data_IF_755844255269
#
_entry.id   IF_755844255269
#
_cell.length_a   1.000
_cell.length_b   1.000
_cell.length_c   1.000
_cell.angle_alpha   90.00
_cell.angle_beta   90.00
_cell.angle_gamma   90.00
#
_symmetry.space_group_name_H-M   'P 1'
#
loop_
_entity.id
_entity.type
_entity.pdbx_description
1 polymer ?
#
# COMPACT_ATOMS: atom_id res chain seq x y z
N UNK A 1 -23.35 27.35 -5.14
CA UNK A 1 -22.91 26.78 -6.79
C UNK A 1 -21.95 26.43 -7.00
N UNK A 2 -20.69 25.05 -7.12
CA UNK A 2 -19.47 25.22 -7.88
C UNK A 2 -19.71 23.84 -7.98
N UNK A 3 -19.86 23.80 -9.64
CA UNK A 3 -19.75 22.33 -10.63
C UNK A 3 -18.64 21.46 -9.54
N UNK A 4 -19.12 20.06 -9.19
CA UNK A 4 -17.77 19.80 -9.23
C UNK A 4 -17.94 18.86 -10.52
N UNK A 5 -17.02 18.80 -11.21
CA UNK A 5 -16.90 17.96 -12.72
C UNK A 5 -17.26 16.15 -11.56
N UNK A 6 -18.17 15.55 -11.48
CA UNK A 6 -18.55 14.36 -11.60
C UNK A 6 -17.84 13.71 -12.73
N UNK A 7 -16.21 13.26 -13.01
CA UNK A 7 -15.74 12.24 -13.72
C UNK A 7 -16.47 11.11 -13.56
N UNK A 8 -17.15 10.54 -14.07
CA UNK A 8 -17.66 9.12 -13.80
C UNK A 8 -16.81 7.97 -13.82
N UNK A 9 -16.40 7.76 -12.87
CA UNK A 9 -15.03 6.65 -12.69
C UNK A 9 -15.60 5.06 -12.73
N UNK A 10 -17.10 5.09 -13.13
CA UNK A 10 -18.16 4.00 -13.65
C UNK A 10 -17.95 3.13 -14.92
N UNK A 11 -17.30 4.33 -16.05
CA UNK A 11 -17.39 3.81 -17.13
C UNK A 11 -16.42 3.15 -17.75
N UNK A 12 -15.58 2.72 -16.61
CA UNK A 12 -13.92 1.84 -17.14
C UNK A 12 -13.77 0.58 -16.15
N UNK A 13 -14.16 0.72 -15.36
CA UNK A 13 -14.28 -0.10 -14.03
C UNK A 13 -15.83 -1.20 -13.82
N UNK A 14 -16.45 -1.24 -14.11
CA UNK A 14 -18.09 -1.97 -13.68
C UNK A 14 -18.06 -3.32 -14.84
N UNK A 15 -17.00 -4.36 -14.04
CA UNK A 15 -17.69 -5.22 -14.03
C UNK A 15 -18.83 -5.49 -13.04
N UNK A 16 -19.66 -6.35 -13.27
CA UNK A 16 -20.67 -7.22 -12.75
C UNK A 16 -20.20 -8.75 -12.78
N UNK A 17 -19.88 -9.09 -11.74
CA UNK A 17 -18.90 -10.55 -11.37
C UNK A 17 -20.35 -10.96 -11.32
N UNK A 18 -21.03 -11.98 -12.60
CA UNK A 18 -21.97 -12.27 -12.71
C UNK A 18 -22.31 -13.16 -11.94
N UNK A 19 -21.30 -14.04 -11.39
CA UNK A 19 -21.44 -15.37 -10.46
C UNK A 19 -20.52 -14.92 -9.38
N UNK A 20 -20.18 -14.73 -8.22
CA UNK A 20 -19.22 -14.90 -7.13
C UNK A 20 -19.55 -16.09 -6.48
N UNK A 21 -19.04 -16.98 -5.96
CA UNK A 21 -19.16 -18.06 -5.75
C UNK A 21 -18.04 -18.04 -3.99
N UNK A 22 -18.54 -17.55 -2.84
CA UNK A 22 -17.98 -17.20 -1.42
C UNK A 22 -18.44 -18.72 -0.91
N UNK A 23 -16.37 -19.17 -0.58
CA UNK A 23 -16.26 -20.24 -0.06
C UNK A 23 -15.74 -20.31 1.63
N UNK A 24 -16.72 -19.83 2.43
CA UNK A 24 -16.12 -19.34 3.86
C UNK A 24 -15.18 -21.09 4.52
N UNK A 25 -14.30 -20.42 5.73
CA UNK A 25 -13.67 -21.82 6.40
C UNK A 25 -13.45 -23.23 5.26
N UNK A 26 -12.80 -22.21 3.97
CA UNK A 26 -12.05 -23.34 3.45
C UNK A 26 -10.35 -22.76 3.39
N UNK A 27 -10.25 -23.23 4.35
CA UNK A 27 -8.85 -23.09 4.82
C UNK A 27 -7.63 -23.61 3.86
N UNK A 28 -6.86 -23.46 2.97
CA UNK A 28 -6.68 -24.67 2.03
C UNK A 28 -5.06 -24.77 2.52
N UNK A 29 -4.48 -26.38 1.93
CA UNK A 29 -3.82 -26.76 2.35
C UNK A 29 -2.20 -26.64 1.87
N UNK A 30 -2.84 -27.19 0.17
CA UNK A 30 -1.90 -27.29 -0.75
C UNK A 30 -2.63 -26.44 -1.99
N UNK A 31 -1.62 -25.84 -2.48
CA UNK A 31 -1.62 -26.00 -4.42
C UNK A 31 -1.01 -26.72 -4.93
N UNK A 32 -1.26 -27.21 -5.97
CA UNK A 32 -0.39 -27.93 -6.92
C UNK A 32 -0.32 -27.41 -8.36
N UNK A 33 0.29 -27.03 -8.75
CA UNK A 33 1.02 -26.73 -10.26
C UNK A 33 0.93 -28.14 -11.04
N UNK A 34 -0.36 -28.37 -11.21
CA UNK A 34 0.27 -30.23 -12.03
C UNK A 34 0.19 -29.98 -13.57
N UNK A 35 -0.04 -28.92 -14.35
CA UNK A 35 0.15 -28.96 -15.47
C UNK A 35 0.19 -27.98 -16.34
N UNK A 36 0.91 -27.36 -17.36
CA UNK A 36 1.01 -25.81 -17.95
C UNK A 36 -0.18 -25.49 -18.38
N UNK A 37 -2.02 -26.57 -18.45
CA UNK A 37 -2.59 -25.87 -18.54
C UNK A 37 -4.27 -25.21 -17.41
N UNK A 38 -3.51 -25.79 -16.17
CA UNK A 38 -4.79 -25.58 -15.14
C UNK A 38 -3.89 -25.80 -13.29
N UNK A 39 -4.45 -25.24 -12.78
CA UNK A 39 -3.90 -25.06 -11.37
C UNK A 39 -5.02 -25.72 -10.26
N UNK A 40 -4.81 -26.55 -9.69
CA UNK A 40 -5.18 -26.94 -8.60
C UNK A 40 -4.94 -26.59 -7.08
N UNK A 41 -6.39 -26.35 -6.24
CA UNK A 41 -6.23 -26.03 -4.55
C UNK A 41 -6.49 -27.84 -4.29
N UNK A 42 -6.21 -27.69 -3.02
CA UNK A 42 -6.71 -28.95 -2.16
C UNK A 42 -6.97 -28.07 -0.85
N UNK A 43 -8.59 -28.62 -0.53
CA UNK A 43 -9.01 -27.78 0.79
C UNK A 43 -8.20 -28.53 2.30
N UNK A 44 -8.61 -28.08 3.34
CA UNK A 44 -8.59 -28.51 5.09
C UNK A 44 -8.64 -29.75 4.59
N UNK A 45 -10.40 -30.00 3.93
CA UNK A 45 -11.37 -31.23 4.14
C UNK A 45 -10.81 -32.35 3.19
N UNK A 46 -10.05 -32.02 2.09
CA UNK A 46 -8.89 -32.66 1.37
C UNK A 46 -10.02 -32.40 -0.19
N UNK A 47 -10.98 -31.65 -0.08
CA UNK A 47 -11.84 -31.27 -1.66
C UNK A 47 -10.45 -30.74 -2.13
N UNK A 48 -10.66 -31.17 -3.84
CA UNK A 48 -9.84 -30.31 -4.97
C UNK A 48 -10.72 -29.42 -6.05
N UNK A 49 -10.26 -28.43 -5.91
CA UNK A 49 -11.00 -27.49 -7.17
C UNK A 49 -9.40 -26.81 -8.01
N UNK A 50 -10.04 -27.18 -9.53
CA UNK A 50 -9.06 -26.96 -10.49
C UNK A 50 -9.84 -25.51 -11.30
N UNK A 51 -8.62 -24.39 -11.06
CA UNK A 51 -8.79 -23.44 -12.08
C UNK A 51 -7.62 -23.05 -13.07
N UNK A 52 -8.14 -22.08 -13.85
CA UNK A 52 -7.02 -21.35 -14.94
C UNK A 52 -6.07 -21.01 -14.48
N UNK A 53 -6.45 -20.42 -13.01
CA UNK A 53 -5.38 -19.51 -12.35
C UNK A 53 -5.83 -19.20 -10.76
N UNK A 54 -4.95 -19.03 -10.09
CA UNK A 54 -5.20 -18.67 -8.84
C UNK A 54 -4.26 -17.30 -8.38
N UNK A 55 -5.29 -16.24 -8.14
CA UNK A 55 -4.41 -15.30 -7.43
C UNK A 55 -4.37 -15.60 -5.47
N UNK A 56 -3.17 -15.32 -5.10
CA UNK A 56 -2.24 -15.50 -3.63
C UNK A 56 -2.81 -14.01 -3.37
N UNK A 57 -3.62 -14.20 -2.73
CA UNK A 57 -3.96 -12.88 -1.79
C UNK A 57 -3.95 -13.35 -0.28
N UNK A 58 -3.56 -14.01 -0.10
CA UNK A 58 -3.59 -14.46 1.63
C UNK A 58 -2.53 -13.83 2.94
N UNK A 59 -2.30 -12.72 2.12
CA UNK A 59 -1.36 -12.14 2.93
C UNK A 59 0.28 -12.44 3.53
N UNK A 60 0.82 -11.72 4.69
CA UNK A 60 2.04 -12.05 4.95
C UNK A 60 2.73 -13.37 4.97
N UNK A 61 1.62 -14.19 6.11
CA UNK A 61 1.57 -15.69 6.54
C UNK A 61 1.20 -16.46 5.19
N UNK A 62 0.65 -16.25 4.27
CA UNK A 62 -0.43 -17.29 3.32
C UNK A 62 0.34 -18.12 2.75
N UNK A 63 -0.19 -19.22 2.52
CA UNK A 63 0.35 -20.86 1.87
C UNK A 63 0.65 -20.17 0.57
N UNK A 64 0.18 -19.48 -0.30
CA UNK A 64 1.06 -19.45 -2.05
C UNK A 64 1.71 -18.56 -1.78
N UNK A 65 2.52 -17.61 -1.38
CA UNK A 65 3.93 -17.31 -1.42
C UNK A 65 4.91 -18.70 -0.54
N UNK A 66 4.36 -19.20 0.37
CA UNK A 66 5.43 -20.44 0.83
C UNK A 66 5.39 -21.56 -0.42
N UNK A 67 4.10 -21.68 -0.93
CA UNK A 67 4.08 -23.11 -2.18
C UNK A 67 5.34 -22.23 -3.51
N UNK A 68 5.29 -21.02 -3.85
CA UNK A 68 5.96 -20.67 -4.62
C UNK A 68 7.96 -20.33 -4.17
N UNK A 69 7.76 -20.15 -3.04
CA UNK A 69 8.93 -19.50 -2.83
C UNK A 69 9.16 -20.21 -0.99
N UNK A 70 9.33 -21.23 -1.08
CA UNK A 70 9.73 -22.13 0.88
C UNK A 70 10.56 -21.49 1.46
N UNK A 71 11.72 -20.88 0.95
CA UNK A 71 13.00 -20.46 1.49
C UNK A 71 12.83 -18.84 1.83
N UNK A 72 11.42 -18.68 1.31
CA UNK A 72 11.29 -16.91 2.01
C UNK A 72 10.00 -17.23 2.92
N UNK A 73 10.75 -16.43 4.64
CA UNK A 73 10.30 -16.35 5.40
C UNK A 73 9.97 -15.01 5.96
N UNK A 74 8.93 -14.18 5.73
CA UNK A 74 9.05 -12.94 6.86
C UNK A 74 9.57 -12.84 7.83
N UNK A 75 10.16 -11.98 7.88
CA UNK A 75 11.02 -11.29 8.51
C UNK A 75 10.68 -9.57 9.50
N UNK A 76 10.92 -9.12 10.38
CA UNK A 76 11.24 -7.49 10.78
C UNK A 76 12.31 -7.28 10.58
N UNK A 77 12.32 -6.28 9.33
CA UNK A 77 13.30 -5.43 8.57
C UNK A 77 13.96 -4.82 9.91
N UNK A 78 13.60 -4.62 10.95
CA UNK A 78 14.20 -4.04 12.08
C UNK A 78 13.71 -4.15 13.39
N UNK A 79 13.90 -3.75 14.50
CA UNK A 79 13.40 -4.23 16.04
C UNK A 79 12.38 -3.44 16.22
N UNK A 80 11.56 -2.83 14.95
CA UNK A 80 10.23 -2.21 15.09
C UNK A 80 8.85 -2.98 15.04
N UNK A 81 8.41 -2.16 16.05
CA UNK A 81 7.02 -2.92 16.52
C UNK A 81 5.95 -1.89 16.88
N UNK A 82 4.73 -2.27 16.85
CA UNK A 82 3.75 -1.72 16.74
C UNK A 82 2.86 -1.97 17.94
N UNK A 83 2.02 -0.89 18.92
CA UNK A 83 0.59 -0.87 19.55
C UNK A 83 -0.33 -0.56 18.65
N UNK A 84 -1.60 -0.94 18.96
CA UNK A 84 -3.10 -0.67 18.09
C UNK A 84 -3.87 -0.22 19.31
N UNK A 85 -4.82 0.67 19.17
CA UNK A 85 -5.54 0.99 20.12
C UNK A 85 -6.47 1.72 19.50
N UNK A 86 -7.93 1.92 20.50
CA UNK A 86 -9.07 2.31 19.35
C UNK A 86 -9.86 2.96 21.16
N UNK A 87 -10.02 4.31 20.93
CA UNK A 87 -10.81 5.20 21.77
C UNK A 87 -11.97 5.83 21.31
N UNK A 88 -12.72 6.00 21.86
CA UNK A 88 -14.47 6.65 21.09
C UNK A 88 -13.69 7.71 21.18
N UNK A 89 -14.48 8.89 20.88
CA UNK A 89 -14.58 10.34 20.42
C UNK A 89 -14.57 11.34 21.86
N UNK A 90 -15.80 10.33 22.12
CA UNK A 90 -17.11 10.70 23.06
C UNK A 90 -16.31 10.46 24.71
N UNK A 91 -15.19 9.96 24.43
CA UNK A 91 -14.46 9.94 26.01
C UNK A 91 -13.42 11.28 25.70
N UNK A 92 -13.14 11.28 24.76
CA UNK A 92 -12.08 12.37 24.33
C UNK A 92 -11.92 13.94 24.50
N UNK A 93 -13.62 13.84 24.26
CA UNK A 93 -14.42 15.13 24.00
C UNK A 93 -14.79 15.44 25.41
N UNK A 94 -14.75 15.15 25.82
CA UNK A 94 -15.22 14.88 27.54
C UNK A 94 -14.54 15.03 28.48
N UNK A 95 -12.97 15.23 28.14
CA UNK A 95 -11.89 15.20 29.29
C UNK A 95 -11.61 16.83 28.36
N UNK A 96 -11.52 17.88 29.19
CA UNK A 96 -10.61 18.87 28.73
C UNK A 96 -9.59 19.47 28.31
N UNK A 97 -8.83 18.52 28.87
CA UNK A 97 -7.28 18.43 28.19
C UNK A 97 -7.12 17.52 26.61
N UNK A 98 -7.80 16.28 26.40
CA UNK A 98 -7.90 15.60 25.27
C UNK A 98 -8.56 16.29 23.89
N UNK A 99 -9.87 17.01 24.60
CA UNK A 99 -10.45 17.13 23.21
C UNK A 99 -10.24 18.19 22.66
N UNK A 100 -8.98 19.32 22.62
CA UNK A 100 -8.68 20.25 21.61
C UNK A 100 -7.77 18.90 20.17
N UNK A 101 -7.66 18.04 20.61
CA UNK A 101 -6.82 16.90 19.52
C UNK A 101 -7.91 16.97 18.74
N UNK A 102 -9.03 16.46 18.51
CA UNK A 102 -10.06 16.35 17.82
C UNK A 102 -11.26 17.67 17.58
N UNK A 103 -11.41 18.56 18.25
CA UNK A 103 -11.89 19.62 18.34
C UNK A 103 -11.99 20.64 16.82
N UNK A 104 -10.79 20.35 16.12
CA UNK A 104 -10.39 21.62 15.01
C UNK A 104 -10.89 20.49 14.04
N UNK A 105 -10.92 19.66 13.89
CA UNK A 105 -11.09 18.45 12.48
C UNK A 105 -11.35 17.35 12.56
N UNK A 106 -11.29 16.50 11.67
CA UNK A 106 -10.93 15.14 11.30
C UNK A 106 -9.67 15.28 10.75
N UNK A 107 -8.41 15.30 11.38
CA UNK A 107 -6.94 15.85 11.12
C UNK A 107 -6.76 13.82 11.22
N UNK A 108 -5.66 13.49 10.50
CA UNK A 108 -4.38 12.28 10.58
C UNK A 108 -3.22 13.36 11.19
N UNK A 109 -3.14 13.14 12.97
CA UNK A 109 -2.14 13.47 13.20
C UNK A 109 -0.87 12.41 13.32
N UNK A 110 0.46 12.68 13.49
CA UNK A 110 1.94 12.10 13.50
C UNK A 110 2.77 12.86 15.02
N UNK A 111 2.35 12.26 16.19
CA UNK A 111 3.28 12.80 17.09
C UNK A 111 4.53 12.69 17.42
N UNK A 112 5.92 12.63 17.22
CA UNK A 112 7.19 12.03 16.88
C UNK A 112 7.84 12.45 18.49
N UNK A 113 8.25 11.63 18.81
CA UNK A 113 9.53 11.78 19.83
C UNK A 113 10.83 10.73 19.65
N UNK A 114 11.99 10.86 20.88
CA UNK A 114 12.93 10.03 20.16
C UNK A 114 12.63 8.12 20.27
N UNK A 115 13.29 8.19 19.11
CA UNK A 115 12.91 6.08 19.01
C UNK A 115 11.42 5.86 19.27
N UNK A 116 10.48 6.66 18.57
CA UNK A 116 9.06 6.50 19.03
C UNK A 116 8.17 7.12 18.31
N UNK A 117 6.72 7.11 17.74
CA UNK A 117 5.91 8.09 17.21
C UNK A 117 4.41 7.33 17.72
N UNK A 118 3.59 8.35 16.98
CA UNK A 118 2.57 7.44 17.39
C UNK A 118 1.72 8.65 16.47
N UNK A 119 0.39 7.67 15.65
CA UNK A 119 -0.18 7.88 14.26
C UNK A 119 -1.62 7.80 15.03
N UNK A 120 -2.55 9.08 14.95
CA UNK A 120 -3.97 9.36 15.73
C UNK A 120 -4.78 9.56 14.42
N UNK A 121 -5.38 9.21 13.75
CA UNK A 121 -7.24 9.40 13.06
C UNK A 121 -8.02 8.90 13.24
N UNK A 122 -8.93 9.53 12.55
CA UNK A 122 -10.78 9.16 12.88
C UNK A 122 -10.77 7.91 12.09
N UNK A 123 -11.58 7.00 12.86
CA UNK A 123 -12.62 5.87 11.58
C UNK A 123 -13.67 6.00 12.45
N UNK A 124 -14.47 5.27 11.74
CA UNK A 124 -15.98 5.38 11.95
C UNK A 124 -16.39 6.35 12.04
N UNK A 125 -16.56 7.13 11.42
CA UNK A 125 -16.92 8.64 10.43
C UNK A 125 -16.98 9.76 11.94
N UNK A 126 -15.81 9.41 12.35
CA UNK A 126 -15.44 10.32 13.64
C UNK A 126 -16.23 9.95 14.84
N UNK A 127 -16.79 8.43 15.39
CA UNK A 127 -16.80 8.10 16.24
C UNK A 127 -15.74 7.64 17.09
N UNK A 128 -14.90 7.15 16.69
CA UNK A 128 -13.58 6.72 17.20
C UNK A 128 -12.18 7.06 16.81
N UNK A 129 -11.45 7.13 17.74
CA UNK A 129 -10.53 7.71 17.17
C UNK A 129 -8.92 6.31 17.27
N UNK A 130 -8.49 6.03 16.22
CA UNK A 130 -7.40 5.01 16.33
C UNK A 130 -6.09 5.32 16.51
N UNK A 131 -5.73 4.80 16.65
CA UNK A 131 -4.00 4.97 17.25
C UNK A 131 -3.10 3.80 17.14
N UNK A 132 -1.83 4.23 16.21
CA UNK A 132 -0.60 3.33 16.34
C UNK A 132 0.49 3.92 16.98
N UNK A 133 0.97 2.88 17.83
CA UNK A 133 2.18 3.44 18.62
C UNK A 133 3.49 2.63 18.04
N UNK A 134 4.19 3.28 17.52
CA UNK A 134 5.34 2.58 16.84
C UNK A 134 6.50 2.48 17.90
N UNK A 135 7.86 1.63 18.14
CA UNK A 135 8.40 1.77 19.03
C UNK A 135 9.36 0.40 18.37
N UNK A 136 11.09 0.52 19.27
CA UNK A 136 11.66 -0.43 19.02
C UNK A 136 11.38 -1.14 19.89
N UNK A 137 11.72 -2.59 19.75
CA UNK A 137 11.80 -3.57 20.92
C UNK A 137 13.16 -3.79 21.13
N UNK A 138 13.66 -4.41 21.85
CA UNK A 138 15.43 -5.41 22.55
C UNK A 138 15.38 -6.73 21.04
N UNK A 139 14.58 -6.76 21.26
CA UNK A 139 14.66 -8.11 20.04
C UNK A 139 13.45 -8.11 18.79
N UNK A 140 13.84 -8.60 17.78
CA UNK A 140 12.89 -8.50 16.78
C UNK A 140 11.29 -9.27 17.26
N UNK A 141 10.31 -8.81 16.81
CA UNK A 141 9.02 -9.79 17.13
C UNK A 141 8.34 -10.28 15.95
N UNK A 142 8.45 -11.67 16.60
CA UNK A 142 8.33 -12.46 15.03
C UNK A 142 6.75 -12.70 15.44
N UNK A 143 5.90 -12.63 15.95
CA UNK A 143 4.20 -13.29 16.50
C UNK A 143 3.28 -11.84 17.08
N UNK A 144 2.37 -11.90 16.76
CA UNK A 144 1.24 -10.77 17.68
C UNK A 144 1.47 -11.38 18.68
N UNK A 145 1.78 -10.68 19.98
CA UNK A 145 1.95 -10.30 21.43
C UNK A 145 0.89 -10.04 22.45
N UNK A 146 0.12 -10.27 23.42
CA UNK A 146 -0.51 -9.82 24.46
C UNK A 146 0.30 -8.56 24.59
N UNK A 147 0.17 -7.47 25.74
CA UNK A 147 0.76 -6.52 26.13
C UNK A 147 -0.02 -5.57 27.50
N UNK A 148 0.72 -5.55 28.44
CA UNK A 148 -0.38 -4.86 29.46
C UNK A 148 -0.16 -3.31 29.40
N UNK A 149 -1.80 -2.50 29.63
CA UNK A 149 -1.40 -1.44 29.27
C UNK A 149 0.03 -0.12 30.58
N UNK A 150 0.23 -0.98 31.27
CA UNK A 150 1.41 -0.46 32.18
C UNK A 150 2.50 -0.41 31.50
N UNK A 151 2.69 -0.97 30.13
CA UNK A 151 3.65 -1.34 29.48
C UNK A 151 3.73 -0.26 28.40
N UNK A 152 2.69 -0.18 27.96
CA UNK A 152 2.79 1.08 26.81
C UNK A 152 3.03 2.22 27.30
N UNK A 153 1.83 2.39 28.88
CA UNK A 153 2.12 3.86 29.62
C UNK A 153 3.76 3.84 29.75
N UNK A 154 4.53 3.41 30.01
CA UNK A 154 6.20 3.44 30.04
C UNK A 154 6.60 3.63 29.13
N UNK A 155 6.05 2.45 28.04
CA UNK A 155 7.03 3.49 26.64
C UNK A 155 6.58 4.51 26.43
N UNK A 156 5.41 5.10 26.69
CA UNK A 156 5.01 6.78 26.35
C UNK A 156 5.49 7.88 26.99
N UNK A 157 6.14 7.37 28.30
CA UNK A 157 6.10 8.39 29.53
C UNK A 157 6.40 9.69 29.43
N UNK A 158 6.99 10.24 28.23
CA UNK A 158 7.44 11.53 27.80
C UNK A 158 6.90 12.11 26.88
N UNK A 159 5.97 11.33 26.25
CA UNK A 159 4.92 12.23 25.26
C UNK A 159 3.95 13.44 25.94
N UNK A 160 3.97 13.97 24.79
CA UNK A 160 3.13 14.91 25.46
C UNK A 160 1.39 14.45 26.50
N UNK A 161 1.20 15.31 27.41
CA UNK A 161 0.60 14.93 28.21
C UNK A 161 -0.96 14.54 28.03
N UNK A 162 -1.69 15.27 26.29
CA UNK A 162 -2.77 14.73 26.31
C UNK A 162 -2.56 13.23 25.67
N UNK A 163 -1.76 13.17 24.85
CA UNK A 163 -1.67 11.50 24.25
C UNK A 163 -1.52 10.56 25.75
N UNK A 164 -0.69 10.80 26.53
CA UNK A 164 -0.55 10.31 28.07
C UNK A 164 -2.18 9.74 28.37
N UNK A 165 -3.04 11.42 28.19
CA UNK A 165 -4.08 11.17 29.23
C UNK A 165 -5.11 10.10 28.21
N UNK A 166 -4.82 10.28 26.56
CA UNK A 166 -5.62 9.47 25.89
C UNK A 166 -5.62 7.95 26.44
N UNK A 167 -3.99 7.76 26.02
CA UNK A 167 -4.03 6.31 26.44
C UNK A 167 -3.98 5.75 27.89
N UNK A 168 -4.54 6.25 29.15
CA UNK A 168 -5.48 6.27 29.99
C UNK A 168 -6.51 6.09 29.44
N UNK A 169 -7.20 6.25 28.61
CA UNK A 169 -8.27 6.33 28.32
C UNK A 169 -8.84 4.39 27.59
N UNK A 170 -8.09 4.21 27.07
CA UNK A 170 -7.51 2.44 26.56
C UNK A 170 -8.54 1.27 28.10
N UNK A 171 -9.33 0.71 27.43
CA UNK A 171 -9.99 -0.01 28.56
C UNK A 171 -10.48 -1.40 27.43
N UNK A 172 -9.85 -2.19 26.69
CA UNK A 172 -9.64 -3.23 26.07
C UNK A 172 -8.31 -3.36 25.79
N UNK A 173 -7.64 -5.19 25.98
CA UNK A 173 -6.50 -5.45 25.78
C UNK A 173 -6.00 -4.91 24.45
N UNK A 174 -4.19 -4.56 24.98
CA UNK A 174 -3.47 -4.24 24.06
C UNK A 174 -2.48 -5.22 23.28
N UNK A 175 -2.28 -5.07 21.92
CA UNK A 175 -1.40 -6.23 21.41
C UNK A 175 -0.19 -5.75 20.99
N UNK A 176 0.78 -6.01 20.89
CA UNK A 176 1.73 -5.94 20.25
C UNK A 176 2.13 -6.53 19.16
N UNK A 177 2.26 -5.66 17.51
CA UNK A 177 2.37 -6.36 16.27
C UNK A 177 3.30 -6.17 15.93
N UNK A 178 4.46 -7.07 15.10
CA UNK A 178 5.30 -7.49 14.53
C UNK A 178 4.94 -6.55 13.01
N UNK A 179 6.13 -5.84 12.21
CA UNK A 179 6.14 -5.68 11.03
C UNK A 179 6.94 -6.70 10.32
N UNK A 180 5.99 -7.33 9.67
CA UNK A 180 6.90 -8.44 8.92
C UNK A 180 7.06 -8.14 7.61
N UNK A 181 8.15 -8.30 6.82
CA UNK A 181 8.38 -7.83 5.67
C UNK A 181 8.78 -8.99 4.46
N UNK A 182 8.07 -9.39 3.63
CA UNK A 182 9.22 -10.05 2.84
C UNK A 182 9.69 -9.18 1.97
N UNK A 183 11.51 -9.74 1.81
CA UNK A 183 12.12 -8.94 1.04
C UNK A 183 11.88 -9.04 -0.52
N UNK A 184 12.69 -8.44 -1.29
CA UNK A 184 12.08 -8.20 -2.99
C UNK A 184 11.96 -9.85 -3.79
N UNK A 185 10.75 -10.25 -3.80
CA UNK A 185 10.51 -11.17 -4.41
C UNK A 185 11.21 -11.49 -6.18
N UNK A 186 11.91 -12.34 -6.46
CA UNK A 186 12.26 -12.74 -7.47
C UNK A 186 11.18 -12.50 -8.61
N UNK A 187 9.83 -12.73 -8.59
CA UNK A 187 8.87 -13.64 -8.97
C UNK A 187 8.08 -12.88 -8.60
N UNK A 188 6.59 -12.77 -8.89
CA UNK A 188 5.66 -12.54 -7.98
C UNK A 188 4.57 -13.90 -8.57
N UNK A 189 5.05 -15.28 -9.31
CA UNK A 189 4.46 -15.67 -9.84
C UNK A 189 4.95 -16.95 -10.40
N UNK A 190 4.54 -18.31 -10.67
CA UNK A 190 4.87 -19.46 -10.71
C UNK A 190 5.37 -19.68 -12.28
N UNK A 191 6.49 -20.41 -12.46
CA UNK A 191 7.04 -20.29 -13.53
C UNK A 191 5.80 -20.21 -14.33
N UNK A 192 4.64 -21.31 -14.66
CA UNK A 192 3.62 -21.28 -15.54
C UNK A 192 2.64 -20.47 -15.92
N UNK A 193 3.00 -19.03 -14.96
CA UNK A 193 2.25 -17.98 -14.60
C UNK A 193 0.68 -18.51 -14.33
N UNK A 194 0.61 -19.56 -13.76
CA UNK A 194 -0.97 -19.53 -13.16
C UNK A 194 -1.13 -19.40 -11.81
N UNK A 195 -0.23 -19.36 -10.77
CA UNK A 195 -0.05 -18.56 -9.31
C UNK A 195 0.32 -17.44 -9.69
N UNK A 196 -0.50 -16.40 -9.02
CA UNK A 196 -0.07 -15.19 -9.06
C UNK A 196 -0.28 -14.35 -7.63
N UNK A 197 1.18 -14.06 -6.97
CA UNK A 197 0.71 -13.45 -5.56
C UNK A 197 0.07 -12.14 -5.70
N UNK A 198 -0.51 -11.17 -5.30
CA UNK A 198 -1.07 -10.41 -4.96
C UNK A 198 -0.97 -9.60 -3.72
N UNK A 199 -1.03 -8.14 -3.52
CA UNK A 199 -0.65 -7.46 -1.48
C UNK A 199 0.20 -7.93 -0.45
N UNK A 200 0.08 -8.27 0.48
CA UNK A 200 1.08 -9.10 1.15
C UNK A 200 1.98 -9.52 1.27
N UNK A 201 0.91 -11.00 0.20
CA UNK A 201 1.73 -12.34 -0.17
C UNK A 201 3.10 -12.11 -1.14
N UNK A 202 2.87 -11.12 -2.01
CA UNK A 202 3.72 -10.56 -3.48
C UNK A 202 4.95 -9.70 -2.69
N UNK A 203 4.20 -8.28 -1.91
CA UNK A 203 4.62 -7.24 -1.81
C UNK A 203 4.64 -6.29 -0.13
N UNK A 204 4.67 -7.40 0.66
CA UNK A 204 4.78 -6.74 2.39
C UNK A 204 5.97 -6.03 2.48
N UNK A 205 5.20 -4.97 3.36
CA UNK A 205 6.10 -3.78 3.39
C UNK A 205 5.62 -3.36 5.17
N UNK A 206 6.35 -2.52 5.57
CA UNK A 206 6.75 -1.82 6.97
C UNK A 206 5.34 -0.78 6.75
N UNK A 207 4.57 -0.26 7.76
CA UNK A 207 3.32 0.35 7.79
C UNK A 207 3.84 1.85 7.56
N UNK A 208 4.42 2.47 7.18
CA UNK A 208 4.79 3.90 7.57
C UNK A 208 4.47 4.69 6.72
N UNK A 209 3.82 4.33 5.23
CA UNK A 209 3.32 4.82 4.62
C UNK A 209 2.02 4.66 4.08
N UNK A 210 1.34 4.28 5.15
CA UNK A 210 -0.05 3.50 4.83
C UNK A 210 -0.19 2.87 3.60
N UNK A 211 0.74 2.16 3.02
CA UNK A 211 0.33 2.43 1.53
C UNK A 211 0.16 0.62 1.14
N UNK A 212 0.79 -0.52 2.48
CA UNK A 212 0.11 -1.75 1.68
C UNK A 212 -1.04 -2.04 0.84
N UNK A 213 -2.19 -1.90 1.93
CA UNK A 213 -3.73 -2.17 1.23
C UNK A 213 -3.75 -1.63 -0.26
N UNK A 214 -3.35 -0.08 -0.13
CA UNK A 214 -3.64 0.77 -1.83
C UNK A 214 -2.84 -0.25 -2.95
N UNK A 215 -1.47 -0.92 -2.31
CA UNK A 215 -0.68 -1.54 -3.48
C UNK A 215 -1.31 -3.04 -3.97
N UNK A 216 -1.90 -3.34 -2.80
CA UNK A 216 -2.65 -4.48 -3.11
C UNK A 216 -3.83 -4.04 -4.11
N UNK A 217 -4.86 -2.95 -3.69
CA UNK A 217 -5.69 -2.57 -4.42
C UNK A 217 -4.90 -2.12 -6.07
N UNK A 218 -4.47 -1.69 -5.99
CA UNK A 218 -3.27 -1.40 -7.63
C UNK A 218 -3.19 -2.91 -8.10
N UNK A 219 -2.78 -4.17 -7.50
CA UNK A 219 -2.39 -4.86 -8.21
C UNK A 219 -3.80 -6.16 -8.23
N UNK A 220 -4.97 -5.61 -8.00
CA UNK A 220 -5.96 -6.04 -8.39
C UNK A 220 -6.19 -5.55 -9.40
N UNK A 221 -6.53 -4.37 -9.53
CA UNK A 221 -6.94 -3.29 -10.87
C UNK A 221 -5.71 -3.72 -11.86
N UNK A 222 -4.85 -3.86 -11.69
CA UNK A 222 -3.90 -3.86 -12.69
C UNK A 222 -4.06 -4.93 -13.39
N UNK A 223 -3.76 -5.99 -12.35
CA UNK A 223 -4.45 -7.82 -13.25
C UNK A 223 -5.59 -7.49 -13.55
N UNK A 224 -6.61 -6.93 -13.44
CA UNK A 224 -8.50 -6.74 -13.78
C UNK A 224 -7.99 -6.55 -15.19
N UNK A 225 -7.50 -5.28 -15.39
CA UNK A 225 -7.26 -4.61 -16.96
C UNK A 225 -6.46 -5.79 -17.79
N UNK A 226 -5.54 -6.02 -17.64
CA UNK A 226 -4.88 -7.33 -18.46
C UNK A 226 -5.16 -8.10 -18.47
N UNK A 227 -6.32 -9.00 -17.57
CA UNK A 227 -6.89 -10.40 -17.64
C UNK A 227 -8.29 -9.76 -18.64
N UNK A 228 -8.25 -9.06 -18.76
CA UNK A 228 -9.45 -8.13 -19.39
C UNK A 228 -9.01 -8.75 -21.07
N UNK A 229 -7.89 -8.47 -21.43
CA UNK A 229 -7.22 -8.36 -22.53
C UNK A 229 -7.11 -9.69 -23.04
N UNK A 230 -6.82 -10.77 -21.52
CA UNK A 230 -6.65 -11.96 -22.12
C UNK A 230 -7.84 -13.08 -22.30
N UNK A 231 -9.20 -12.29 -21.59
CA UNK A 231 -10.60 -12.89 -21.85
C UNK A 231 -11.03 -12.38 -23.57
N UNK A 232 -10.83 -11.26 -23.95
CA UNK A 232 -10.46 -10.86 -25.59
C UNK A 232 -9.97 -11.23 -26.37
N UNK A 233 -9.06 -12.00 -25.97
CA UNK A 233 -8.53 -12.90 -27.33
C UNK A 233 -7.26 -11.82 -27.77
N UNK A 234 -6.99 -10.54 -27.35
CA UNK A 234 -5.61 -9.99 -27.64
C UNK A 234 -4.32 -10.36 -26.85
N UNK A 235 -3.98 -10.69 -25.71
CA UNK A 235 -2.68 -11.36 -25.01
C UNK A 235 -3.11 -12.97 -24.64
N UNK A 236 -1.96 -13.34 -24.66
CA UNK A 236 -2.42 -14.76 -23.84
C UNK A 236 -1.97 -14.64 -21.98
N UNK A 237 -2.36 -15.30 -21.14
CA UNK A 237 -2.39 -15.55 -20.03
C UNK A 237 -0.85 -14.75 -19.27
N UNK A 238 0.05 -16.24 -20.04
CA UNK A 238 1.99 -15.74 -19.47
C UNK A 238 2.13 -14.18 -19.60
N UNK A 239 1.63 -13.85 -20.83
CA UNK A 239 1.52 -12.01 -21.24
C UNK A 239 0.87 -11.01 -20.27
N UNK A 240 0.11 -11.54 -20.02
CA UNK A 240 -0.93 -10.78 -19.15
C UNK A 240 -0.24 -10.42 -17.16
N UNK A 241 0.52 -11.96 -16.96
CA UNK A 241 1.44 -11.97 -15.70
C UNK A 241 2.46 -11.24 -15.75
N UNK A 242 3.33 -11.61 -17.36
CA UNK A 242 4.74 -11.12 -17.40
C UNK A 242 4.47 -9.39 -17.35
N UNK A 243 3.73 -8.80 -17.82
CA UNK A 243 2.99 -7.47 -18.08
C UNK A 243 2.77 -7.07 -16.51
N UNK A 244 2.14 -7.70 -15.73
CA UNK A 244 1.85 -7.03 -14.16
C UNK A 244 3.01 -7.06 -13.37
N UNK A 245 4.07 -8.25 -13.27
CA UNK A 245 5.67 -8.30 -12.88
C UNK A 245 6.17 -7.16 -13.34
N UNK A 246 6.26 -7.05 -14.36
CA UNK A 246 7.11 -6.03 -15.22
C UNK A 246 6.59 -4.61 -14.78
N UNK A 247 5.12 -4.54 -14.90
CA UNK A 247 5.23 -2.86 -14.34
C UNK A 247 5.08 -2.61 -13.09
N UNK A 248 4.30 -3.87 -12.48
CA UNK A 248 3.98 -3.28 -10.80
C UNK A 248 5.27 -3.69 -9.68
N UNK A 249 5.85 -5.06 -9.88
CA UNK A 249 6.91 -5.06 -8.82
C UNK A 249 8.04 -3.65 -8.67
N UNK A 250 8.40 -2.94 -9.48
CA UNK A 250 9.15 -1.85 -9.22
C UNK A 250 8.36 -0.92 -8.58
N UNK A 251 7.28 -0.65 -8.63
CA UNK A 251 6.61 0.41 -7.82
C UNK A 251 6.18 -0.20 -6.94
N UNK A 252 6.22 -1.23 -6.40
CA UNK A 252 5.48 -1.79 -4.99
C UNK A 252 6.78 -1.71 -4.07
N UNK A 253 8.27 -2.21 -4.69
CA UNK A 253 9.20 -1.59 -4.21
C UNK A 253 9.73 -0.28 -4.32
N UNK A 254 9.51 0.60 -4.84
CA UNK A 254 9.46 2.09 -4.67
C UNK A 254 8.63 2.39 -3.42
N UNK A 255 7.64 1.49 -2.98
CA UNK A 255 6.78 2.06 -1.93
C UNK A 255 7.41 1.27 -0.67
N UNK A 256 7.35 0.20 -0.67
CA UNK A 256 8.46 -0.75 0.19
C UNK A 256 9.83 0.67 0.79
N UNK A 257 10.40 0.74 -0.13
CA UNK A 257 11.79 1.62 0.42
C UNK A 257 11.12 2.91 0.70
N UNK A 258 10.66 3.43 0.29
CA UNK A 258 10.37 4.65 1.05
C UNK A 258 9.33 4.73 2.77
N UNK A 259 8.41 3.62 2.87
CA UNK A 259 7.87 3.88 3.85
C UNK A 259 8.98 3.24 4.87
N UNK A 260 10.02 2.32 4.34
CA UNK A 260 11.44 1.96 5.13
C UNK A 260 11.91 3.59 5.78
N UNK A 261 12.11 3.95 4.76
CA UNK A 261 12.65 5.41 4.97
C UNK A 261 11.53 6.38 5.95
N UNK A 262 11.02 6.46 5.50
CA UNK A 262 9.59 7.25 6.16
C UNK A 262 10.23 6.75 7.73
N UNK A 263 9.70 5.57 8.65
CA UNK A 263 9.93 4.83 9.50
C UNK A 263 11.10 5.23 10.12
N UNK A 264 12.88 5.51 9.45
CA UNK A 264 13.81 5.99 9.92
C UNK A 264 13.69 7.22 10.27
N UNK A 265 13.30 8.12 9.42
CA UNK A 265 13.07 9.49 9.80
C UNK A 265 12.10 9.79 11.35
N UNK A 266 11.13 8.81 10.90
CA UNK A 266 9.96 8.98 12.31
C UNK A 266 10.59 8.70 13.60
N UNK A 267 11.57 7.66 13.83
CA UNK A 267 12.33 7.02 14.86
C UNK A 267 13.48 8.29 15.10
N UNK A 268 13.84 9.05 14.15
CA UNK A 268 15.07 9.58 14.39
C UNK A 268 15.33 10.19 16.21
N UNK A 269 16.22 10.05 16.75
CA UNK A 269 16.80 10.64 18.67
C UNK A 269 17.35 11.21 18.76
N UNK A 270 17.69 11.93 19.83
CA UNK A 270 18.67 13.29 19.99
C UNK A 270 19.12 14.83 19.30
N UNK A 271 20.37 14.61 18.87
CA UNK A 271 20.65 15.51 18.26
C UNK A 271 19.97 15.45 15.98
N UNK A 272 19.47 14.42 15.92
CA UNK A 272 19.17 13.64 14.70
C UNK A 272 17.39 14.31 14.99
N UNK A 273 16.97 13.90 15.59
CA UNK A 273 15.58 14.17 16.01
C UNK A 273 15.49 15.96 16.06
N UNK A 274 16.20 16.86 16.92
CA UNK A 274 16.00 18.28 16.60
C UNK A 274 16.17 18.72 15.61
N UNK A 275 16.81 18.02 14.48
CA UNK A 275 17.40 18.50 13.24
C UNK A 275 16.60 18.00 12.62
N UNK A 276 15.22 16.58 12.36
CA UNK A 276 14.26 16.62 11.67
C UNK A 276 13.35 17.21 12.38
N UNK A 277 12.82 18.21 13.83
CA UNK A 277 11.79 18.71 13.77
C UNK A 277 12.01 20.21 13.10
N UNK A 278 13.37 21.12 13.29
CA UNK A 278 13.63 21.99 12.71
C UNK A 278 13.21 22.00 11.23
N UNK A 279 13.49 20.59 10.30
CA UNK A 279 13.11 20.66 9.14
C UNK A 279 11.77 20.58 9.06
N UNK A 280 11.26 20.47 9.58
CA UNK A 280 10.10 19.49 9.35
C UNK A 280 8.71 20.61 10.20
N UNK A 281 9.74 21.98 10.90
CA UNK A 281 8.74 22.76 11.28
C UNK A 281 7.82 23.93 10.68
N UNK A 282 8.25 24.13 9.13
CA UNK A 282 7.40 24.51 8.15
C UNK A 282 6.25 24.05 7.96
N UNK A 283 5.98 23.06 8.14
CA UNK A 283 4.24 22.49 8.04
C UNK A 283 3.62 22.83 8.87
N UNK A 284 3.97 22.98 10.48
CA UNK A 284 3.22 23.21 11.44
C UNK A 284 2.14 24.39 11.50
N UNK A 285 2.48 25.04 10.08
CA UNK A 285 1.85 26.51 9.63
C UNK A 285 0.45 26.73 9.09
N UNK A 286 -0.50 25.47 9.66
CA UNK A 286 -1.40 25.43 8.74
C UNK A 286 -2.27 24.92 7.41
N UNK A 287 -3.33 24.46 7.49
CA UNK A 287 -3.83 24.13 5.97
C UNK A 287 -3.76 25.20 4.91
N UNK A 288 -3.31 24.70 3.62
CA UNK A 288 -3.22 25.20 2.64
C UNK A 288 -1.49 25.45 2.44
N UNK A 289 -0.72 25.79 3.34
CA UNK A 289 0.46 25.83 2.98
C UNK A 289 1.45 24.76 1.73
N UNK A 290 0.91 24.72 0.91
CA UNK A 290 1.57 23.50 -0.48
C UNK A 290 3.39 23.70 -0.16
N UNK A 291 4.12 23.10 0.18
CA UNK A 291 5.82 22.92 0.42
C UNK A 291 5.76 23.00 -0.93
N UNK A 292 7.00 23.84 -1.82
CA UNK A 292 7.26 23.44 -2.88
C UNK A 292 8.34 21.67 -2.54
N UNK A 293 9.11 21.88 -1.54
CA UNK A 293 9.75 20.67 -1.12
C UNK A 293 9.53 21.17 0.54
N UNK A 294 9.69 19.64 1.33
CA UNK A 294 9.72 19.04 2.30
C UNK A 294 9.91 17.66 3.16
N UNK A 295 10.70 17.53 4.44
CA UNK A 295 11.65 16.54 5.11
C UNK A 295 10.26 15.26 4.80
N UNK A 296 9.01 15.62 5.17
CA UNK A 296 7.50 14.93 5.08
C UNK A 296 7.68 14.19 4.34
N UNK A 297 7.81 12.63 4.13
CA UNK A 297 7.09 12.23 2.51
C UNK A 297 5.87 11.83 2.44
N UNK A 298 5.24 11.85 3.18
CA UNK A 298 3.12 12.34 2.90
C UNK A 298 3.20 13.49 2.47
N UNK A 299 3.79 14.77 2.78
CA UNK A 299 4.20 16.36 1.88
C UNK A 299 4.49 16.30 1.00
N UNK A 300 5.57 15.56 0.40
CA UNK A 300 5.96 15.75 -0.99
C UNK A 300 5.55 15.75 -2.00
N UNK A 301 5.71 16.83 -2.91
CA UNK A 301 4.66 16.66 -4.33
C UNK A 301 5.47 16.25 -4.84
N UNK A 302 6.31 15.40 -4.97
CA UNK A 302 6.56 14.22 -5.74
C UNK A 302 6.58 12.86 -5.92
N UNK A 303 6.28 12.80 -4.34
CA UNK A 303 5.99 11.42 -3.83
C UNK A 303 4.23 11.22 -3.49
N UNK A 304 3.73 12.41 -3.56
CA UNK A 304 2.45 12.47 -3.78
C UNK A 304 2.05 12.10 -5.40
N UNK A 305 2.73 12.53 -6.41
CA UNK A 305 2.46 12.22 -7.55
C UNK A 305 2.79 10.88 -8.05
N UNK A 306 3.80 10.62 -7.38
CA UNK A 306 4.49 9.16 -7.57
C UNK A 306 3.44 8.11 -7.20
N UNK A 307 2.84 7.92 -5.72
CA UNK A 307 2.63 6.84 -4.92
C UNK A 307 1.20 7.15 -4.75
N UNK A 308 0.60 8.44 -4.71
CA UNK A 308 -0.90 8.74 -3.98
C UNK A 308 -1.63 8.96 -5.49
N UNK A 309 -1.42 9.95 -6.85
CA UNK A 309 -1.78 10.09 -7.40
C UNK A 309 -1.86 9.15 -8.46
N UNK A 310 -1.46 8.00 -7.95
CA UNK A 310 -0.84 7.08 -9.27
C UNK A 310 -2.50 6.04 -9.91
N UNK A 311 -2.65 5.88 -10.94
CA UNK A 311 -3.96 5.09 -11.94
C UNK A 311 -3.40 3.90 -12.07
N UNK A 312 -3.95 2.76 -11.17
CA UNK A 312 -3.21 1.58 -11.80
C UNK A 312 -3.77 1.41 -13.04
N UNK A 313 -5.17 1.68 -13.36
CA UNK A 313 -5.99 0.99 -14.38
C UNK A 313 -5.81 1.83 -15.40
N UNK A 314 -5.06 3.01 -15.47
CA UNK A 314 -4.77 3.72 -16.82
C UNK A 314 -3.02 3.27 -17.41
N UNK A 315 -2.58 2.82 -16.01
CA UNK A 315 -1.03 2.32 -16.57
C UNK A 315 -1.36 0.91 -17.38
N UNK A 316 -1.98 -0.14 -16.45
CA UNK A 316 -2.30 -1.57 -17.33
C UNK A 316 -2.84 -1.18 -18.52
N UNK A 317 -3.66 -0.30 -18.92
CA UNK A 317 -4.29 -0.54 -20.32
C UNK A 317 -3.45 0.41 -21.13
N UNK A 318 -2.34 1.35 -20.54
CA UNK A 318 -1.28 1.41 -21.86
C UNK A 318 -0.43 0.69 -21.98
N UNK A 319 0.33 -0.38 -20.84
CA UNK A 319 1.04 -1.51 -20.69
C UNK A 319 0.15 -2.67 -21.94
N UNK A 320 -1.08 -2.88 -21.61
CA UNK A 320 -1.71 -3.17 -22.85
C UNK A 320 -1.45 -3.40 -24.41
N UNK A 321 -1.67 -1.68 -25.07
CA UNK A 321 -1.46 -1.10 -25.83
C UNK A 321 -0.27 -0.97 -26.55
N UNK A 322 0.69 -0.70 -25.44
CA UNK A 322 1.87 -0.84 -25.73
C UNK A 322 2.40 -2.40 -26.38
N UNK A 323 1.83 -3.44 -25.52
CA UNK A 323 2.46 -5.19 -25.53
C UNK A 323 1.53 -4.73 -27.31
N UNK A 324 0.12 -4.91 -27.81
CA UNK A 324 -0.21 -5.06 -28.85
C UNK A 324 0.34 -4.28 -30.31
N UNK A 325 1.00 -2.75 -29.45
CA UNK A 325 1.61 -2.54 -30.88
C UNK A 325 2.74 -3.06 -31.51
N UNK A 326 3.24 -4.07 -30.70
CA UNK A 326 4.47 -4.81 -30.51
C UNK A 326 5.37 -3.73 -29.85
N UNK A 327 6.61 -4.27 -30.32
CA UNK A 327 8.12 -3.13 -30.17
C UNK A 327 8.25 -2.34 -30.79
N UNK A 328 7.37 -1.81 -31.72
CA UNK A 328 7.21 -0.77 -32.97
C UNK A 328 7.55 0.46 -31.99
N UNK A 329 8.75 0.91 -32.08
CA UNK A 329 9.23 2.18 -31.88
C UNK A 329 8.62 3.25 -32.18
N UNK A 330 7.98 4.55 -31.34
CA UNK A 330 7.91 5.30 -31.77
C UNK A 330 9.08 5.45 -32.88
N UNK A 331 8.77 5.47 -34.05
CA UNK A 331 10.08 6.02 -35.07
C UNK A 331 10.72 7.30 -34.72
N UNK A 332 11.69 6.48 -34.93
CA UNK A 332 12.71 7.92 -34.60
C UNK A 332 12.71 9.32 -35.86
N UNK A 333 11.36 9.18 -36.75
CA UNK A 333 11.06 10.01 -37.74
C UNK A 333 10.16 10.88 -37.17
N UNK A 334 11.00 11.81 -36.69
CA UNK A 334 10.11 13.37 -36.39
C UNK A 334 10.73 13.96 -35.41
N UNK A 335 11.45 13.80 -34.20
CA UNK A 335 11.88 14.16 -33.35
C UNK A 335 13.16 15.16 -33.17
N UNK A 336 13.34 16.29 -33.56
CA UNK A 336 14.96 17.02 -33.27
C UNK A 336 15.47 16.76 -32.74
N UNK A 337 16.41 16.13 -33.02
CA UNK A 337 17.93 15.64 -31.77
C UNK A 337 18.87 16.47 -30.98
N UNK A 338 18.24 17.78 -31.26
CA UNK A 338 18.89 19.32 -30.45
C UNK A 338 18.08 19.03 -29.06
N UNK A 339 16.75 18.56 -28.98
CA UNK A 339 16.08 18.65 -27.71
C UNK A 339 15.94 17.44 -27.09
N UNK A 340 15.92 17.39 -25.61
CA UNK A 340 16.00 16.03 -24.94
C UNK A 340 14.38 15.77 -25.30
N UNK A 341 14.45 13.86 -25.60
CA UNK A 341 13.27 13.02 -25.86
C UNK A 341 12.45 13.46 -24.58
N UNK A 342 12.71 13.70 -23.31
CA UNK A 342 11.60 13.45 -22.60
C UNK A 342 10.65 15.01 -22.30
N UNK A 343 11.46 16.39 -23.03
CA UNK A 343 10.78 17.22 -23.51
C UNK A 343 10.12 17.73 -24.44
N UNK A 344 10.48 16.92 -25.80
CA UNK A 344 9.57 16.41 -26.82
C UNK A 344 8.24 15.76 -26.31
N UNK A 345 8.69 14.35 -26.08
CA UNK A 345 7.39 14.02 -25.60
C UNK A 345 6.40 14.36 -24.80
N UNK A 346 6.82 15.44 -23.70
CA UNK A 346 5.85 16.00 -22.72
C UNK A 346 5.25 17.00 -23.49
N UNK A 347 5.30 17.45 -24.84
CA UNK A 347 4.55 18.29 -25.41
C UNK A 347 4.13 18.20 -26.73
N UNK A 348 4.85 17.77 -27.23
CA UNK A 348 4.15 17.45 -28.49
C UNK A 348 3.49 15.56 -28.73
N UNK A 349 3.58 15.17 -27.77
CA UNK A 349 3.32 14.05 -27.43
C UNK A 349 1.30 14.24 -27.09
N UNK A 350 1.09 15.52 -26.60
CA UNK A 350 -0.40 15.76 -26.60
C UNK A 350 -1.30 16.30 -28.24
N UNK A 351 -0.01 15.84 -28.86
CA UNK A 351 -0.60 16.61 -30.34
C UNK A 351 -0.82 15.27 -31.71
N UNK A 352 -0.23 14.05 -31.32
CA UNK A 352 0.43 13.12 -31.95
C UNK A 352 -1.26 12.39 -32.69
N UNK A 353 -0.93 12.05 -33.96
CA UNK A 353 -2.34 11.65 -34.53
C UNK A 353 -3.26 10.29 -34.33
N UNK A 354 -2.61 9.24 -33.48
CA UNK A 354 -3.27 8.47 -33.24
C UNK A 354 -3.56 8.82 -32.19
N UNK A 355 -4.46 9.52 -31.19
CA UNK A 355 -5.68 9.98 -30.93
C UNK A 355 -6.99 10.11 -31.59
N UNK A 356 -7.68 9.11 -32.06
CA UNK A 356 -9.07 8.75 -32.95
C UNK A 356 -9.63 8.96 -31.62
N UNK A 357 -10.56 9.76 -31.45
CA UNK A 357 -11.93 10.37 -31.25
C UNK A 357 -12.37 9.68 -29.77
N UNK A 358 -11.80 10.51 -28.94
CA UNK A 358 -13.33 10.37 -27.91
C UNK A 358 -13.52 11.65 -27.60
N UNK A 359 -14.57 12.11 -28.15
CA UNK A 359 -15.07 13.97 -27.87
C UNK A 359 -15.44 13.95 -26.69
N UNK A 360 -15.56 15.46 -26.14
CA UNK A 360 -15.72 15.80 -25.04
C UNK A 360 -16.54 15.35 -24.11
#
# INVERSE_FOLDING_TARGET
>A
MREIYSYDVGAHAAFAVEKASTYSNSDWVRIDDIFSFSVTITTQKGENYSFDMILGSDGVNGISRKTLFPEVVPTSPTNNSAYRAIVPYSRILADPQTKSLVKEGLSMDVWMDNDAYIITYPISAGKDLNMVFSHHTPDPVANVQPVELAEVKEQYKNFDPRIKKVISMIDHPIQRWPLLVTGPLKSWSSDCKRVVLIGDAANSMVNHMAQGAATAMEDGVFLGVVLKAVIQGSINLKTAVDLYEKQRMPRAQRKQEVSFLNGEIWHLSGEAAKRRDAAMATELGGEGKVQMRTPNLHGDPGMMREIYSYDAAVHAAFAVEKELRGRGAIAEKGWRKDIRKETYDSVVGWFAEDRVEAKL
#
